data_IF_501617936912
#
_entry.id   IF_501617936912
#
_cell.length_a   1.000
_cell.length_b   1.000
_cell.length_c   1.000
_cell.angle_alpha   90.00
_cell.angle_beta   90.00
_cell.angle_gamma   90.00
#
_symmetry.space_group_name_H-M   'P 1'
#
loop_
_entity.id
_entity.type
_entity.pdbx_description
1 polymer ?
#
# COMPACT_ATOMS: atom_id res chain seq x y z
N UNK A 1 0.26 30.49 5.71
CA UNK A 1 -0.93 29.44 6.40
C UNK A 1 -1.47 28.19 5.03
N UNK A 2 -1.35 27.19 4.87
CA UNK A 2 -1.64 26.38 3.88
C UNK A 2 -3.24 26.81 4.00
N UNK A 3 -4.44 26.58 2.98
CA UNK A 3 -5.58 26.52 2.76
C UNK A 3 -5.69 25.61 1.96
N UNK A 4 -6.95 24.51 2.65
CA UNK A 4 -6.95 23.70 2.03
C UNK A 4 -8.68 24.17 0.67
N UNK A 5 -8.83 23.52 -0.42
CA UNK A 5 -9.83 24.02 -1.43
C UNK A 5 -9.71 21.85 -2.19
N UNK A 6 -9.80 21.29 -1.30
CA UNK A 6 -9.88 19.58 -1.86
C UNK A 6 -11.17 19.19 -3.04
N UNK A 7 -12.32 20.24 -2.69
CA UNK A 7 -13.26 20.20 -4.11
C UNK A 7 -12.81 20.53 -5.12
N UNK A 8 -12.49 21.82 -5.10
CA UNK A 8 -11.67 22.49 -6.33
C UNK A 8 -10.31 21.45 -6.99
N UNK A 9 -9.51 21.13 -6.51
CA UNK A 9 -8.65 20.04 -6.42
C UNK A 9 -8.83 18.83 -7.37
N UNK A 10 -10.48 18.09 -6.56
CA UNK A 10 -10.93 16.92 -7.33
C UNK A 10 -11.10 17.59 -8.51
N UNK A 11 -12.16 18.93 -8.45
CA UNK A 11 -12.80 18.85 -9.74
C UNK A 11 -12.04 19.40 -10.94
N UNK A 12 -10.78 19.85 -10.79
CA UNK A 12 -9.62 20.42 -11.96
C UNK A 12 -9.02 19.13 -12.12
N UNK A 13 -9.00 17.83 -11.77
CA UNK A 13 -8.16 16.54 -12.35
C UNK A 13 -9.44 15.88 -13.35
N UNK A 14 -10.61 16.51 -13.59
CA UNK A 14 -11.32 15.50 -14.64
C UNK A 14 -10.29 15.63 -16.16
N UNK A 15 -8.90 15.39 -15.85
CA UNK A 15 -7.98 15.19 -17.28
C UNK A 15 -8.38 14.07 -17.99
N UNK A 16 -8.28 13.81 -19.36
CA UNK A 16 -8.51 12.49 -19.49
C UNK A 16 -7.33 11.61 -19.04
N UNK A 17 -6.40 11.65 -19.07
CA UNK A 17 -5.26 10.89 -18.28
C UNK A 17 -5.77 10.17 -16.49
N UNK A 18 -6.67 11.53 -15.96
CA UNK A 18 -7.15 10.88 -14.62
C UNK A 18 -7.71 9.96 -14.88
N UNK A 19 -9.67 10.31 -15.91
CA UNK A 19 -10.86 9.91 -16.49
C UNK A 19 -10.34 8.39 -16.45
N UNK A 20 -9.35 8.25 -17.79
CA UNK A 20 -9.03 7.14 -18.39
C UNK A 20 -8.58 6.00 -16.49
N UNK A 21 -8.17 6.51 -15.97
CA UNK A 21 -7.17 5.42 -14.88
C UNK A 21 -8.71 5.03 -13.89
N UNK A 22 -9.48 6.16 -13.85
CA UNK A 22 -10.36 5.97 -12.75
C UNK A 22 -11.84 4.94 -13.64
N UNK A 23 -11.89 4.94 -15.12
CA UNK A 23 -12.86 4.37 -15.87
C UNK A 23 -12.42 2.84 -15.73
N UNK A 24 -10.70 2.67 -16.10
CA UNK A 24 -10.27 1.01 -15.63
C UNK A 24 -10.40 1.10 -14.09
N UNK A 25 -10.30 1.68 -13.28
CA UNK A 25 -10.07 0.65 -11.81
C UNK A 25 -11.65 0.44 -11.82
N UNK A 26 -12.76 0.94 -12.02
CA UNK A 26 -14.43 0.88 -11.99
C UNK A 26 -14.47 -0.58 -13.10
N UNK A 27 -13.74 -0.67 -14.10
CA UNK A 27 -14.00 -1.95 -14.97
C UNK A 27 -13.28 -3.12 -14.15
N UNK A 28 -11.95 -3.24 -13.65
CA UNK A 28 -11.64 -4.35 -12.73
C UNK A 28 -12.57 -4.49 -11.53
N UNK A 29 -12.76 -3.69 -10.97
CA UNK A 29 -13.76 -3.43 -9.50
C UNK A 29 -14.87 -4.47 -10.39
N UNK A 30 -15.52 -4.22 -11.20
CA UNK A 30 -16.83 -4.83 -11.53
C UNK A 30 -16.32 -6.13 -12.24
N UNK A 31 -15.27 -6.76 -12.18
CA UNK A 31 -14.43 -8.21 -12.85
C UNK A 31 -14.24 -9.10 -11.59
N UNK A 32 -13.67 -8.25 -10.64
CA UNK A 32 -12.89 -9.46 -10.05
C UNK A 32 -13.69 -9.54 -8.34
N UNK A 33 -14.94 -8.80 -8.51
CA UNK A 33 -15.76 -9.20 -6.94
C UNK A 33 -16.72 -9.67 -6.93
N UNK A 34 -16.62 -10.36 -7.85
CA UNK A 34 -18.17 -12.17 -8.05
C UNK A 34 -17.13 -13.30 -7.52
N UNK A 35 -16.09 -13.10 -6.92
CA UNK A 35 -15.66 -15.00 -6.14
C UNK A 35 -16.11 -16.07 -5.21
N UNK A 36 -17.39 -16.45 -6.05
CA UNK A 36 -17.78 -17.53 -5.08
C UNK A 36 -17.23 -18.44 -4.13
N UNK A 37 -15.90 -18.51 -4.01
CA UNK A 37 -14.87 -19.58 -3.17
C UNK A 37 -14.57 -18.76 -2.45
N UNK A 38 -15.35 -18.70 -1.15
CA UNK A 38 -14.77 -18.17 0.43
C UNK A 38 -13.21 -18.35 0.46
N UNK A 39 -13.03 -20.06 0.48
CA UNK A 39 -11.37 -20.33 1.08
C UNK A 39 -10.83 -19.53 0.17
N UNK A 40 -10.89 -19.24 -0.89
CA UNK A 40 -9.63 -18.84 -1.90
C UNK A 40 -9.45 -17.45 -1.55
N UNK A 41 -10.65 -17.00 -1.10
CA UNK A 41 -11.18 -15.49 -0.75
C UNK A 41 -9.84 -14.98 0.60
N UNK A 42 -10.01 -16.10 1.45
CA UNK A 42 -9.42 -15.94 2.65
C UNK A 42 -8.15 -16.48 2.76
N UNK A 43 -7.39 -17.16 1.93
CA UNK A 43 -6.24 -17.14 1.50
C UNK A 43 -5.44 -15.83 1.08
N UNK A 44 -6.10 -15.03 0.33
CA UNK A 44 -5.83 -13.80 -0.81
C UNK A 44 -5.97 -12.85 0.36
N UNK A 45 -7.08 -13.14 0.99
CA UNK A 45 -6.97 -11.59 2.46
C UNK A 45 -5.65 -11.92 3.45
N UNK A 46 -5.37 -12.90 3.97
CA UNK A 46 -4.16 -13.41 5.12
C UNK A 46 -2.81 -13.12 4.22
N UNK A 47 -2.66 -13.25 2.75
CA UNK A 47 -1.41 -12.88 2.04
C UNK A 47 -1.44 -11.87 1.76
N UNK A 48 -2.79 -10.94 1.16
CA UNK A 48 -2.46 -9.11 1.25
C UNK A 48 -2.40 -8.64 2.56
N UNK A 49 -2.92 -8.96 3.95
CA UNK A 49 -2.74 -8.37 4.99
C UNK A 49 -1.51 -8.80 5.76
N UNK A 50 -0.86 -10.06 5.39
CA UNK A 50 1.07 -9.80 5.65
C UNK A 50 1.79 -9.09 4.85
N UNK A 51 1.52 -8.89 3.53
CA UNK A 51 2.16 -8.35 2.77
C UNK A 51 2.13 -6.66 2.75
N UNK A 52 0.48 -6.21 2.67
CA UNK A 52 0.54 -4.97 3.73
C UNK A 52 1.19 -4.16 5.02
N UNK A 53 1.02 -5.25 5.71
CA UNK A 53 2.39 -5.04 7.12
C UNK A 53 3.49 -4.85 6.89
N UNK A 54 4.41 -6.14 6.00
CA UNK A 54 6.20 -6.17 6.14
C UNK A 54 6.09 -4.97 4.94
N UNK A 55 5.44 -4.71 3.88
CA UNK A 55 6.02 -3.71 2.97
C UNK A 55 5.79 -2.07 3.21
N UNK A 56 4.48 -2.33 4.01
CA UNK A 56 4.48 -0.76 4.75
C UNK A 56 5.43 -0.19 5.76
N UNK A 57 5.89 -1.11 6.21
CA UNK A 57 7.37 -1.04 7.16
C UNK A 57 8.53 -1.06 6.82
N UNK A 58 8.66 -1.89 5.73
CA UNK A 58 9.59 -1.53 4.70
C UNK A 58 10.18 -0.42 3.80
N UNK A 59 9.02 0.37 3.45
CA UNK A 59 8.66 1.96 3.05
C UNK A 59 9.61 2.41 3.91
N UNK A 60 9.69 2.58 5.57
CA UNK A 60 10.17 3.15 6.78
C UNK A 60 11.32 2.73 7.17
N UNK A 61 11.75 1.68 6.42
CA UNK A 61 13.26 1.06 6.50
C UNK A 61 13.73 0.03 7.78
N UNK A 62 11.85 -0.17 7.76
CA UNK A 62 12.11 -1.44 9.21
C UNK A 62 11.75 -3.20 8.16
N UNK A 63 12.68 -3.77 8.56
CA UNK A 63 12.60 -4.80 7.82
C UNK A 63 12.47 -6.04 8.97
N UNK A 64 11.86 -7.42 8.47
CA UNK A 64 12.11 -8.50 9.56
C UNK A 64 12.37 -9.86 8.50
N UNK A 65 12.97 -10.71 8.92
CA UNK A 65 12.88 -12.13 8.12
C UNK A 65 11.76 -12.59 7.74
N UNK A 66 11.69 -13.09 6.61
CA UNK A 66 10.56 -14.36 6.10
C UNK A 66 10.45 -15.54 6.90
N UNK A 67 11.45 -15.92 7.80
CA UNK A 67 11.27 -16.84 9.18
C UNK A 67 10.25 -15.81 10.18
N UNK A 68 10.77 -14.56 10.79
CA UNK A 68 9.86 -14.35 11.82
C UNK A 68 9.28 -13.84 11.27
N UNK A 69 8.56 -13.26 9.94
CA UNK A 69 7.15 -12.95 9.87
C UNK A 69 6.39 -14.24 9.49
N UNK A 70 6.97 -15.55 9.22
CA UNK A 70 6.19 -16.56 9.34
C UNK A 70 5.78 -16.84 10.39
N UNK A 71 7.21 -16.80 11.75
CA UNK A 71 6.58 -16.86 13.33
C UNK A 71 5.53 -15.93 13.58
N UNK A 72 5.45 -14.90 13.48
CA UNK A 72 4.70 -13.30 13.96
C UNK A 72 3.15 -14.19 13.05
N UNK A 73 3.02 -14.26 11.88
CA UNK A 73 1.77 -13.90 11.20
C UNK A 73 1.07 -15.12 10.77
N UNK A 74 1.82 -16.39 10.96
CA UNK A 74 1.42 -17.85 10.69
C UNK A 74 1.10 -19.05 12.17
N UNK A 75 2.35 -18.41 12.42
CA UNK A 75 2.61 -19.55 14.14
C UNK A 75 1.84 -18.96 15.12
N UNK A 76 1.89 -17.34 15.04
CA UNK A 76 1.24 -16.42 16.22
C UNK A 76 1.98 -16.59 17.41
N UNK A 77 3.55 -16.43 16.87
CA UNK A 77 5.01 -16.20 18.01
C UNK A 77 4.93 -15.08 18.20
N UNK A 78 5.18 -14.55 19.63
CA UNK A 78 5.37 -13.17 20.55
C UNK A 78 7.23 -12.16 19.84
N UNK A 79 6.82 -11.24 19.74
CA UNK A 79 7.31 -10.40 18.92
C UNK A 79 8.79 -10.11 20.19
N UNK A 80 10.07 -10.28 19.21
CA UNK A 80 11.60 -10.45 20.05
C UNK A 80 12.09 -9.24 19.94
N UNK A 81 11.60 -8.29 19.39
CA UNK A 81 12.14 -6.84 18.84
C UNK A 81 11.70 -5.95 18.43
N UNK A 82 12.05 -4.36 18.22
CA UNK A 82 11.66 -3.36 17.89
C UNK A 82 11.24 -3.25 16.76
N UNK A 83 11.27 -4.08 15.45
CA UNK A 83 10.63 -4.21 14.30
C UNK A 83 9.91 -4.84 14.11
N UNK A 84 9.66 -5.85 14.98
CA UNK A 84 8.57 -7.02 15.10
C UNK A 84 7.49 -6.15 15.64
N UNK A 85 7.81 -5.41 16.87
CA UNK A 85 6.80 -4.72 17.39
C UNK A 85 5.73 -3.74 16.66
N UNK A 86 6.77 -3.06 15.71
CA UNK A 86 6.54 -1.99 14.77
C UNK A 86 5.83 -3.06 13.61
N UNK A 87 6.24 -3.92 13.44
CA UNK A 87 4.96 -4.83 12.55
C UNK A 87 3.60 -5.11 13.18
N UNK A 88 3.90 -6.11 14.05
CA UNK A 88 2.59 -6.02 15.43
C UNK A 88 1.60 -4.92 15.39
N UNK A 89 2.10 -3.88 15.48
CA UNK A 89 1.46 -2.65 15.46
C UNK A 89 0.51 -2.24 14.35
N UNK A 90 1.26 -2.42 13.40
CA UNK A 90 0.44 -2.16 12.11
C UNK A 90 -0.68 -3.17 11.39
N UNK A 91 -0.27 -4.59 11.97
CA UNK A 91 -1.46 -5.28 12.31
C UNK A 91 -2.53 -5.46 12.99
N UNK A 92 -2.22 -5.12 14.17
CA UNK A 92 -3.37 -4.62 15.13
C UNK A 92 -4.18 -3.51 14.73
N UNK A 93 -3.43 -2.28 13.98
CA UNK A 93 -4.28 -1.49 13.17
C UNK A 93 -4.88 -1.82 12.45
N UNK A 94 -4.76 -2.60 11.59
CA UNK A 94 -5.50 -2.79 10.25
C UNK A 94 -6.79 -4.04 10.97
N UNK A 95 -6.57 -4.54 11.97
CA UNK A 95 -7.72 -5.34 12.46
C UNK A 95 -8.70 -4.18 13.09
N UNK A 96 -8.28 -3.26 14.06
CA UNK A 96 -8.76 -2.08 14.47
C UNK A 96 -9.63 -2.01 13.08
N UNK A 97 -9.54 -1.19 11.89
CA UNK A 97 -9.84 -0.57 10.58
C UNK A 97 -11.06 -1.77 10.79
N UNK A 98 -10.65 -3.00 10.08
CA UNK A 98 -11.74 -4.23 9.83
C UNK A 98 -12.77 -3.84 10.51
N UNK A 99 -12.85 -3.83 11.82
CA UNK A 99 -14.03 -4.05 12.63
C UNK A 99 -14.60 -2.59 12.72
N UNK A 100 -14.35 -1.34 12.73
CA UNK A 100 -14.93 -0.15 12.36
C UNK A 100 -15.28 0.37 11.01
N UNK A 101 -14.53 -0.22 10.06
CA UNK A 101 -14.88 0.82 9.06
C UNK A 101 -16.11 1.60 8.18
N UNK A 102 -17.02 0.35 8.45
CA UNK A 102 -18.54 0.98 8.20
C UNK A 102 -19.08 2.05 8.79
N UNK A 103 -18.98 2.70 9.82
CA UNK A 103 -19.58 3.35 11.16
C UNK A 103 -18.44 4.35 11.66
N UNK A 104 -17.55 3.99 11.48
CA UNK A 104 -16.28 5.10 11.92
C UNK A 104 -16.27 5.85 10.79
N UNK A 105 -16.36 7.50 11.20
CA UNK A 105 -15.94 8.80 10.99
C UNK A 105 -14.57 9.01 10.31
N UNK A 106 -14.20 9.72 9.29
CA UNK A 106 -12.63 10.06 9.11
C UNK A 106 -12.83 11.71 10.15
N UNK A 107 -12.01 11.25 11.43
CA UNK A 107 -11.97 12.35 12.39
C UNK A 107 -10.32 12.23 13.01
N UNK A 108 -9.93 13.33 13.40
CA UNK A 108 -9.00 13.14 14.28
C UNK A 108 -8.56 12.43 15.45
N UNK A 109 -9.67 11.70 16.27
CA UNK A 109 -9.61 10.91 17.57
C UNK A 109 -9.04 10.10 16.72
N UNK A 110 -10.00 9.34 15.84
CA UNK A 110 -9.62 7.98 15.06
C UNK A 110 -7.99 8.10 14.55
N UNK A 111 -7.55 9.12 13.78
CA UNK A 111 -6.38 9.16 13.00
C UNK A 111 -5.39 9.07 14.77
N UNK A 112 -5.64 9.78 15.53
CA UNK A 112 -4.77 9.06 17.10
C UNK A 112 -5.15 7.94 17.13
N UNK A 113 -6.07 7.49 17.19
CA UNK A 113 -6.39 6.09 17.84
C UNK A 113 -5.52 5.23 16.92
N UNK A 114 -5.37 5.20 15.69
CA UNK A 114 -4.55 4.41 14.71
C UNK A 114 -3.15 4.64 14.98
N UNK A 115 -3.04 6.24 15.38
CA UNK A 115 -1.34 6.00 15.72
C UNK A 115 -1.17 5.51 16.81
N UNK A 116 -2.12 6.00 18.04
CA UNK A 116 -1.77 4.78 19.18
C UNK A 116 -1.81 3.23 18.93
N UNK A 117 -2.10 2.89 18.19
CA UNK A 117 -2.21 1.28 18.00
C UNK A 117 -0.83 0.65 17.13
N UNK A 118 -0.42 2.04 16.36
CA UNK A 118 0.97 1.71 16.06
C UNK A 118 2.40 1.41 16.62
N UNK A 119 1.95 1.64 18.31
CA UNK A 119 3.24 2.26 19.32
C UNK A 119 1.94 1.24 20.76
N UNK A 120 1.12 1.39 20.68
CA UNK A 120 0.52 0.86 22.20
C UNK A 120 1.75 -0.47 23.06
N UNK A 121 1.91 -1.09 22.17
CA UNK A 121 2.50 -2.35 22.50
C UNK A 121 4.28 -2.29 23.09
N UNK A 122 4.82 -1.37 22.41
CA UNK A 122 6.35 -0.90 22.86
C UNK A 122 6.83 0.47 22.94
N UNK A 123 5.96 1.52 22.89
CA UNK A 123 5.60 2.87 23.64
C UNK A 123 4.45 3.72 23.50
N UNK A 124 3.70 3.24 24.46
CA UNK A 124 2.14 3.59 24.85
C UNK A 124 1.96 5.25 24.85
N UNK A 125 3.42 5.33 25.44
CA UNK A 125 3.24 7.15 25.63
C UNK A 125 3.52 8.17 24.22
N UNK A 126 4.31 7.39 23.46
CA UNK A 126 4.74 7.85 21.90
C UNK A 126 3.23 7.89 21.16
N UNK A 127 2.29 7.26 20.86
CA UNK A 127 1.01 6.76 20.52
C UNK A 127 0.01 7.91 20.63
N UNK A 128 -0.82 8.23 19.32
CA UNK A 128 -1.52 9.02 19.40
C UNK A 128 -0.93 10.72 19.78
N UNK A 129 0.02 11.52 20.27
CA UNK A 129 0.77 12.06 20.53
C UNK A 129 1.12 12.83 19.66
N UNK A 130 0.89 14.46 18.86
CA UNK A 130 1.06 15.13 17.99
C UNK A 130 3.03 15.50 18.25
N UNK A 131 3.78 15.70 17.31
CA UNK A 131 4.89 16.12 17.02
C UNK A 131 5.16 17.18 18.02
N UNK A 132 6.44 17.53 18.63
CA UNK A 132 7.09 18.76 19.46
C UNK A 132 7.94 19.26 18.55
N UNK A 133 8.24 19.68 17.50
CA UNK A 133 9.23 19.61 16.45
C UNK A 133 9.14 19.42 14.45
N UNK A 134 9.49 20.26 14.07
CA UNK A 134 9.22 20.34 12.76
C UNK A 134 10.22 19.08 12.43
N UNK A 135 9.44 18.21 10.87
CA UNK A 135 10.25 17.22 10.60
C UNK A 135 10.57 17.29 9.03
N UNK A 136 11.35 16.50 9.07
CA UNK A 136 12.09 16.41 7.65
C UNK A 136 12.00 15.41 6.98
N UNK A 137 11.00 15.35 5.94
CA UNK A 137 10.75 14.34 5.25
C UNK A 137 11.89 14.15 4.01
N UNK A 138 12.76 13.14 4.48
CA UNK A 138 13.86 12.71 3.49
C UNK A 138 13.81 11.46 2.83
N UNK A 139 14.81 11.63 1.79
CA UNK A 139 15.15 10.58 0.64
C UNK A 139 15.98 10.19 1.13
N UNK A 140 16.70 8.59 1.33
CA UNK A 140 18.39 8.30 1.30
C UNK A 140 18.93 8.25 0.02
N UNK A 141 19.67 8.58 -0.43
CA UNK A 141 20.89 8.45 -1.29
C UNK A 141 21.85 7.26 -1.44
N UNK A 142 22.41 6.83 -2.74
CA UNK A 142 22.80 5.60 -2.78
C UNK A 142 24.44 5.52 -2.12
N UNK A 143 24.54 6.92 -1.65
CA UNK A 143 26.17 6.97 -0.84
C UNK A 143 25.71 6.92 1.00
N UNK A 144 24.50 6.25 1.17
CA UNK A 144 23.93 6.64 2.66
C UNK A 144 23.43 8.21 3.44
N UNK A 145 23.75 8.95 2.41
CA UNK A 145 23.02 10.23 2.71
C UNK A 145 21.72 10.47 2.60
N UNK A 146 21.12 11.42 3.66
CA UNK A 146 20.00 11.91 3.49
C UNK A 146 19.49 13.18 3.02
N UNK A 147 18.54 13.45 1.75
CA UNK A 147 18.67 14.60 1.26
C UNK A 147 16.69 14.86 1.53
N UNK A 148 16.73 15.88 2.20
CA UNK A 148 15.40 16.55 2.69
C UNK A 148 14.27 17.05 1.35
N UNK A 149 13.80 16.86 1.46
CA UNK A 149 12.72 16.78 0.34
C UNK A 149 11.23 17.46 0.17
N UNK A 150 11.27 17.51 1.59
CA UNK A 150 9.99 18.56 2.39
C UNK A 150 10.13 18.71 3.90
N UNK A 151 9.96 20.04 3.96
CA UNK A 151 9.71 20.61 5.38
C UNK A 151 8.28 20.34 5.82
N UNK A 152 8.24 19.85 6.77
CA UNK A 152 6.51 19.85 7.16
C UNK A 152 6.16 20.90 7.95
N UNK A 153 4.76 21.39 8.17
CA UNK A 153 3.70 22.30 8.84
C UNK A 153 4.52 22.37 10.31
N UNK A 154 4.56 23.51 11.12
CA UNK A 154 4.97 23.50 12.20
C UNK A 154 4.17 22.82 13.65
N UNK A 155 4.70 22.20 14.83
CA UNK A 155 3.64 21.81 15.78
C UNK A 155 2.80 22.83 16.04
N UNK A 156 2.67 23.87 16.34
CA UNK A 156 1.59 24.71 16.77
C UNK A 156 0.74 24.67 15.60
N UNK A 157 0.47 24.39 14.37
CA UNK A 157 -0.24 24.61 13.43
C UNK A 157 -1.18 23.44 12.83
N UNK A 158 -0.36 22.28 13.40
CA UNK A 158 -0.87 20.33 13.31
C UNK A 158 -2.36 20.50 13.86
N UNK A 159 -3.00 20.76 14.61
CA UNK A 159 -4.34 20.68 15.21
C UNK A 159 -5.57 20.98 14.36
N UNK A 160 -4.70 22.63 13.93
CA UNK A 160 -6.14 23.94 13.08
C UNK A 160 -5.77 22.97 11.71
N UNK A 161 -4.86 22.84 11.27
CA UNK A 161 -4.51 22.19 9.74
C UNK A 161 -5.06 20.65 9.50
N UNK A 162 -4.75 19.88 10.64
CA UNK A 162 -6.22 18.35 10.44
C UNK A 162 -7.26 18.80 10.43
N UNK A 163 -7.62 19.50 11.28
CA UNK A 163 -9.22 20.22 11.77
C UNK A 163 -9.79 20.28 10.15
N UNK A 164 -9.08 21.48 9.86
CA UNK A 164 -9.91 21.59 8.38
C UNK A 164 -9.22 20.91 7.21
N UNK A 165 -8.34 20.14 7.11
CA UNK A 165 -8.31 18.97 6.27
C UNK A 165 -9.31 17.70 5.95
N UNK A 166 -9.60 17.61 7.56
CA UNK A 166 -11.13 16.75 7.94
C UNK A 166 -12.24 17.68 6.98
N UNK A 167 -12.51 18.27 7.88
CA UNK A 167 -13.56 19.34 7.18
C UNK A 167 -13.53 19.17 5.96
N UNK A 168 -12.78 19.39 5.08
CA UNK A 168 -12.51 19.62 3.50
C UNK A 168 -13.41 17.87 3.32
N UNK A 169 -12.21 17.45 3.28
CA UNK A 169 -12.36 15.70 3.15
C UNK A 169 -13.97 15.70 3.33
N UNK A 170 -14.47 15.22 5.03
CA UNK A 170 -15.72 14.92 4.82
C UNK A 170 -17.05 15.76 3.97
N UNK A 171 -16.53 17.34 3.56
CA UNK A 171 -17.61 18.10 3.08
C UNK A 171 -17.49 17.38 1.64
N UNK A 172 -16.69 17.19 0.75
CA UNK A 172 -15.97 16.80 -0.76
C UNK A 172 -16.69 15.44 -0.73
N UNK A 173 -16.52 14.34 0.60
CA UNK A 173 -17.12 12.98 0.20
C UNK A 173 -18.38 12.71 0.42
N UNK A 174 -19.30 13.99 0.98
CA UNK A 174 -20.58 13.81 0.95
C UNK A 174 -21.27 14.31 -0.61
N UNK A 175 -20.47 15.51 -1.34
CA UNK A 175 -21.00 15.78 -2.62
C UNK A 175 -20.36 14.16 -3.77
N UNK A 176 -21.53 14.42 -4.14
CA UNK A 176 -21.77 13.21 -5.83
C UNK A 176 -20.95 13.70 -6.77
N UNK A 177 -20.62 15.02 -6.97
CA UNK A 177 -19.78 15.36 -7.72
C UNK A 177 -18.19 15.30 -7.43
N UNK A 178 -17.36 14.59 -6.26
CA UNK A 178 -16.35 14.66 -5.69
C UNK A 178 -15.76 13.11 -5.90
N UNK A 179 -14.83 12.78 -7.17
CA UNK A 179 -14.77 11.27 -7.01
C UNK A 179 -13.66 11.04 -5.57
N UNK A 180 -14.46 9.64 -5.46
CA UNK A 180 -13.74 9.59 -3.79
C UNK A 180 -12.17 9.07 -3.87
N UNK A 181 -11.84 8.32 -4.78
CA UNK A 181 -10.42 8.06 -5.29
C UNK A 181 -9.47 9.05 -5.08
N UNK A 182 -9.65 10.10 -6.13
CA UNK A 182 -8.45 11.23 -6.05
C UNK A 182 -9.43 12.24 -4.55
N UNK A 183 -10.00 12.13 -4.45
CA UNK A 183 -10.37 12.89 -3.02
C UNK A 183 -9.07 12.37 -1.83
N UNK A 184 -9.42 10.63 -1.71
CA UNK A 184 -8.18 9.67 -0.87
C UNK A 184 -6.58 10.32 -1.36
N UNK A 185 -6.54 10.57 -2.34
CA UNK A 185 -4.95 10.19 -3.20
C UNK A 185 -5.14 11.88 -2.28
N UNK A 186 -5.81 13.00 -2.67
CA UNK A 186 -5.60 14.41 -2.77
C UNK A 186 -5.12 14.79 -1.04
N UNK A 187 -6.18 14.12 0.18
CA UNK A 187 -6.04 14.04 1.35
C UNK A 187 -4.66 13.01 2.21
N UNK A 188 -4.27 12.09 1.10
CA UNK A 188 -3.19 11.49 1.84
C UNK A 188 -1.48 12.38 1.06
N UNK A 189 -1.89 13.21 0.50
CA UNK A 189 -0.55 14.17 0.24
C UNK A 189 -0.88 14.95 1.22
N UNK A 190 -1.86 15.50 1.75
CA UNK A 190 -2.03 16.77 2.80
C UNK A 190 -1.67 16.36 4.00
N UNK A 191 -2.10 15.15 4.38
CA UNK A 191 -1.94 14.33 5.56
C UNK A 191 -0.39 14.11 5.44
N UNK A 192 0.69 14.07 4.77
CA UNK A 192 2.11 13.40 4.64
C UNK A 192 2.51 14.75 4.75
N UNK A 193 1.81 16.23 3.97
CA UNK A 193 2.44 17.29 4.44
C UNK A 193 2.65 17.88 5.50
N UNK A 194 1.13 17.88 6.46
CA UNK A 194 0.93 18.16 7.95
C UNK A 194 2.51 17.50 8.63
N UNK A 195 2.09 16.18 8.24
CA UNK A 195 3.30 15.41 9.30
C UNK A 195 3.03 15.34 10.53
N UNK A 196 1.84 14.91 11.72
CA UNK A 196 0.96 15.65 11.98
C UNK A 196 1.92 14.93 13.59
N UNK A 197 2.70 13.78 13.72
CA UNK A 197 3.48 13.38 14.75
C UNK A 197 4.77 12.84 14.87
N UNK A 198 5.80 12.89 15.67
CA UNK A 198 6.88 12.48 15.65
C UNK A 198 7.59 11.62 14.53
N UNK A 199 7.03 10.79 14.16
CA UNK A 199 7.05 9.59 13.84
C UNK A 199 6.31 8.51 13.15
N UNK A 200 6.05 7.35 12.27
CA UNK A 200 5.09 6.71 11.97
C UNK A 200 3.80 7.55 10.61
N UNK A 201 3.87 8.61 10.39
CA UNK A 201 2.84 9.12 9.76
C UNK A 201 3.27 8.74 8.09
N UNK A 202 3.94 7.73 7.40
CA UNK A 202 3.98 6.80 6.65
C UNK A 202 3.48 5.87 6.58
N UNK A 203 3.53 5.28 8.11
CA UNK A 203 2.76 3.65 7.95
C UNK A 203 1.03 4.25 8.15
N UNK A 204 0.82 5.25 8.82
CA UNK A 204 -0.13 5.70 9.23
C UNK A 204 -1.12 6.44 7.94
N UNK A 205 -0.82 7.08 6.78
CA UNK A 205 -0.84 7.39 6.08
C UNK A 205 -1.16 5.99 4.92
N UNK A 206 -0.57 4.82 4.61
CA UNK A 206 -1.52 3.65 4.04
C UNK A 206 -2.58 2.96 4.85
N UNK A 207 -2.38 2.85 6.27
CA UNK A 207 -3.67 2.41 7.21
C UNK A 207 -4.92 3.32 6.71
N UNK A 208 -4.71 4.77 6.20
CA UNK A 208 -5.85 5.63 6.48
C UNK A 208 -6.12 5.33 4.83
N UNK A 209 -5.30 4.88 3.76
CA UNK A 209 -5.98 4.40 2.79
C UNK A 209 -6.51 3.56 2.75
N UNK A 210 -5.99 2.15 3.40
CA UNK A 210 -6.92 1.33 3.41
C UNK A 210 -8.15 1.23 4.16
N UNK A 211 -8.38 2.13 5.24
CA UNK A 211 -9.54 2.30 5.33
C UNK A 211 -10.26 3.18 4.69
N UNK A 212 -10.14 4.49 3.88
CA UNK A 212 -11.05 5.21 3.10
C UNK A 212 -10.93 4.20 1.78
N UNK A 213 -10.58 3.56 1.38
CA UNK A 213 -10.58 2.27 0.09
C UNK A 213 -11.64 1.62 0.48
N UNK A 214 -11.32 1.07 1.43
CA UNK A 214 -12.66 -0.26 2.38
C UNK A 214 -13.88 0.59 2.27
N UNK A 215 -14.29 1.98 3.17
CA UNK A 215 -15.28 2.53 3.79
C UNK A 215 -15.81 3.33 2.02
N UNK A 216 -15.08 3.33 1.31
CA UNK A 216 -16.24 3.78 -0.37
C UNK A 216 -15.95 2.52 -0.84
N UNK A 217 -16.12 1.22 -0.53
CA UNK A 217 -15.99 -0.07 -1.43
C UNK A 217 -15.41 0.04 -2.57
N UNK A 218 -14.32 0.03 -2.23
CA UNK A 218 -12.95 -0.34 -3.31
C UNK A 218 -12.41 -1.38 -2.28
N UNK A 219 -12.61 -2.21 -1.94
CA UNK A 219 -11.90 -3.40 -1.14
C UNK A 219 -10.78 -3.94 -1.56
N UNK A 220 -10.06 -3.40 -3.18
CA UNK A 220 -8.78 -4.08 -3.28
C UNK A 220 -7.83 -4.24 -2.03
N UNK A 221 -7.44 -3.95 -1.76
CA UNK A 221 -6.34 -3.98 -0.58
C UNK A 221 -6.59 -4.92 0.39
N UNK A 222 -7.72 -5.53 0.34
CA UNK A 222 -8.00 -6.36 1.50
C UNK A 222 -7.40 -7.66 0.40
N UNK A 223 -7.00 -7.88 -0.88
CA UNK A 223 -6.78 -9.20 -1.69
C UNK A 223 -5.82 -8.73 -1.96
N UNK A 224 -4.56 -7.69 -2.57
CA UNK A 224 -3.61 -7.34 -3.02
C UNK A 224 -3.20 -6.18 -2.11
N UNK A 225 -2.20 -6.12 -1.40
CA UNK A 225 -1.39 -5.17 -1.17
C UNK A 225 -1.11 -3.93 -1.60
N UNK A 226 -1.93 -2.59 -1.77
CA UNK A 226 -1.30 -1.82 -2.36
C UNK A 226 0.10 -1.38 -1.67
N UNK A 227 0.40 -1.16 -0.03
CA UNK A 227 1.94 -0.89 0.34
C UNK A 227 3.00 -1.55 -0.63
N UNK A 228 2.74 -3.35 -1.09
CA UNK A 228 3.83 -3.74 -2.18
C UNK A 228 4.19 -3.32 -3.05
N UNK A 229 3.34 -2.84 -3.77
CA UNK A 229 3.53 -1.85 -5.23
C UNK A 229 4.20 -0.84 -5.23
N UNK A 230 3.44 0.36 -3.66
CA UNK A 230 4.17 1.49 -3.47
C UNK A 230 5.50 0.86 -3.04
N UNK A 231 6.03 0.27 -2.73
CA UNK A 231 7.35 -0.22 -2.06
C UNK A 231 8.09 -0.75 -3.27
N UNK A 232 7.60 -1.70 -4.62
CA UNK A 232 8.73 -1.51 -5.65
C UNK A 232 8.65 -0.71 -6.64
N UNK A 233 7.82 0.66 -6.48
CA UNK A 233 7.70 1.36 -7.36
C UNK A 233 7.90 3.01 -6.20
N UNK A 234 8.98 2.46 -5.50
CA UNK A 234 9.27 3.39 -4.17
C UNK A 234 9.87 4.82 -4.77
N UNK A 235 10.77 5.19 -5.97
CA UNK A 235 11.26 5.91 -6.61
C UNK A 235 10.47 7.04 -7.21
N UNK A 236 9.16 6.54 -7.80
CA UNK A 236 8.13 6.89 -8.96
C UNK A 236 7.05 7.99 -7.44
N UNK A 237 7.42 7.07 -6.13
CA UNK A 237 6.50 7.40 -4.76
C UNK A 237 7.10 8.79 -4.53
N UNK A 238 8.10 8.60 -4.63
CA UNK A 238 9.22 10.09 -3.91
C UNK A 238 8.96 11.14 -4.78
N UNK A 239 9.31 10.75 -5.96
CA UNK A 239 9.23 12.05 -6.75
C UNK A 239 7.59 12.66 -7.34
N UNK A 240 7.03 11.48 -6.80
CA UNK A 240 5.31 12.23 -7.44
C UNK A 240 5.00 13.28 -5.92
N UNK A 241 5.22 12.47 -4.67
CA UNK A 241 5.22 13.32 -3.31
C UNK A 241 5.95 14.42 -3.52
N UNK A 242 7.72 14.33 -4.00
CA UNK A 242 8.23 15.84 -4.16
C UNK A 242 7.25 16.79 -5.15
N UNK A 243 7.17 16.28 -6.46
CA UNK A 243 6.59 17.22 -7.20
C UNK A 243 5.08 17.83 -6.58
N UNK A 244 4.28 17.11 -5.86
CA UNK A 244 3.08 17.68 -5.57
C UNK A 244 3.12 18.17 -4.48
N UNK A 245 4.29 18.15 -3.34
CA UNK A 245 4.33 19.19 -2.07
C UNK A 245 5.08 20.47 -2.09
N UNK A 246 5.40 20.69 -3.38
CA UNK A 246 6.08 21.52 -3.65
C UNK A 246 5.50 22.93 -3.53
N UNK A 247 5.82 24.02 -3.14
CA UNK A 247 4.98 25.01 -2.85
C UNK A 247 3.79 25.01 -2.31
N UNK A 248 3.36 23.87 -1.07
CA UNK A 248 2.41 23.28 -0.42
C UNK A 248 2.33 24.11 0.40
N UNK A 249 3.38 24.84 0.81
CA UNK A 249 2.51 26.01 2.01
C UNK A 249 2.68 27.30 1.51
N UNK A 250 2.21 27.56 0.60
CA UNK A 250 1.86 28.51 -0.26
C UNK A 250 0.50 28.34 -0.92
N UNK A 251 -0.25 27.09 -0.50
CA UNK A 251 -1.29 26.51 -1.59
C UNK A 251 -1.37 26.99 -2.71
N UNK A 252 0.04 26.62 -3.42
CA UNK A 252 -0.05 26.42 -4.81
C UNK A 252 0.93 25.07 -5.02
N UNK A 253 0.22 24.23 -4.94
CA UNK A 253 0.50 22.71 -4.78
C UNK A 253 -0.15 21.91 -5.76
N UNK A 254 0.30 21.38 -6.73
CA UNK A 254 -0.02 20.29 -7.69
C UNK A 254 -0.22 19.17 -6.98
N UNK A 255 -1.58 18.84 -7.05
CA UNK A 255 -1.84 17.06 -6.70
C UNK A 255 -1.70 15.91 -7.46
N UNK A 256 -2.08 16.41 -8.85
CA UNK A 256 -1.79 15.21 -10.01
C UNK A 256 -0.64 14.57 -10.14
N UNK A 257 0.47 15.08 -9.76
CA UNK A 257 1.46 13.73 -9.49
C UNK A 257 1.15 12.53 -8.61
N UNK A 258 0.88 13.31 -7.61
CA UNK A 258 0.41 12.31 -6.43
C UNK A 258 -0.91 11.36 -6.68
N UNK A 259 -1.85 12.14 -6.94
CA UNK A 259 -2.90 11.24 -7.34
C UNK A 259 -2.69 10.23 -8.57
N UNK A 260 -1.98 10.74 -9.49
CA UNK A 260 -2.00 9.67 -10.67
C UNK A 260 -1.02 8.59 -10.57
N UNK A 261 -0.08 8.82 -9.13
CA UNK A 261 0.80 7.66 -8.49
C UNK A 261 -0.37 6.84 -7.96
N UNK A 262 -0.92 7.34 -6.83
CA UNK A 262 -1.56 6.42 -6.37
C UNK A 262 -3.30 5.60 -6.93
N UNK A 263 -3.71 6.46 -8.06
CA UNK A 263 -4.47 5.71 -9.28
C UNK A 263 -4.08 4.54 -9.56
N UNK A 264 -2.47 4.46 -10.32
CA UNK A 264 -2.06 3.89 -11.11
C UNK A 264 -1.35 2.46 -10.01
N UNK A 265 -1.21 2.50 -8.83
CA UNK A 265 -1.30 1.65 -7.91
C UNK A 265 -2.53 0.59 -7.58
N UNK A 266 -3.34 1.65 -7.37
CA UNK A 266 -4.62 1.08 -7.10
C UNK A 266 -5.45 0.25 -8.51
N UNK A 267 -4.89 0.76 -9.76
CA UNK A 267 -5.27 -0.16 -10.67
C UNK A 267 -4.42 -1.06 -11.29
N UNK A 268 -2.84 -1.30 -11.04
CA UNK A 268 -2.08 -2.12 -10.60
C UNK A 268 -2.66 -3.34 -9.87
N UNK A 269 -3.16 -3.03 -8.81
CA UNK A 269 -3.37 -3.76 -7.57
C UNK A 269 -4.82 -4.51 -8.45
N UNK A 270 -5.51 -4.11 -8.89
CA UNK A 270 -6.57 -4.70 -9.59
C UNK A 270 -6.47 -5.77 -10.86
N UNK A 271 -5.24 -5.06 -11.66
CA UNK A 271 -5.13 -6.12 -12.67
C UNK A 271 -4.29 -7.40 -12.13
N UNK A 272 -3.63 -6.88 -10.68
CA UNK A 272 -2.99 -8.32 -10.80
C UNK A 272 -3.38 -9.22 -9.91
N UNK A 273 -4.47 -9.05 -9.20
CA UNK A 273 -5.63 -9.99 -8.57
C UNK A 273 -6.52 -10.58 -9.74
N UNK A 274 -6.62 -10.00 -10.44
CA UNK A 274 -7.66 -10.20 -11.91
C UNK A 274 -6.95 -12.04 -12.43
N UNK A 275 -5.18 -11.13 -12.93
CA UNK A 275 -4.25 -12.26 -12.97
C UNK A 275 -4.16 -13.27 -12.08
N UNK A 276 -3.78 -13.03 -11.29
CA UNK A 276 -4.02 -14.38 -10.38
C UNK A 276 -5.17 -14.95 -9.85
N UNK A 277 -6.23 -14.65 -10.16
CA UNK A 277 -7.43 -15.30 -10.23
C UNK A 277 -7.81 -16.01 -11.32
N UNK A 278 -7.50 -15.41 -12.60
CA UNK A 278 -7.54 -16.16 -14.01
C UNK A 278 -6.48 -16.96 -13.64
N UNK A 279 -5.02 -17.02 -13.34
CA UNK A 279 -4.34 -18.56 -13.99
C UNK A 279 -4.76 -19.82 -12.59
N UNK A 280 -4.96 -19.03 -11.35
CA UNK A 280 -5.33 -20.47 -10.89
C UNK A 280 -6.78 -20.84 -10.68
N UNK A 281 -7.83 -20.47 -11.24
CA UNK A 281 -9.03 -20.99 -12.01
C UNK A 281 -8.62 -22.15 -13.40
N UNK A 282 -7.55 -21.36 -13.62
CA UNK A 282 -7.27 -22.70 -15.10
C UNK A 282 -7.48 -24.46 -15.00
N UNK A 283 -7.76 -25.04 -15.63
CA UNK A 283 -8.01 -26.39 -15.90
C UNK A 283 -6.50 -26.62 -16.21
N UNK A 284 -5.46 -26.75 -15.69
CA UNK A 284 -4.18 -26.99 -16.03
C UNK A 284 -3.36 -27.29 -14.78
N UNK A 285 -2.08 -27.75 -15.55
CA UNK A 285 -1.51 -28.87 -14.31
C UNK A 285 -0.63 -27.83 -13.90
N UNK A 286 0.01 -27.82 -12.67
CA UNK A 286 0.95 -27.28 -11.88
C UNK A 286 1.95 -26.28 -12.62
N UNK A 287 2.59 -27.36 -12.86
CA UNK A 287 3.83 -27.25 -14.84
C UNK A 287 3.36 -26.02 -15.53
N UNK A 288 2.42 -26.48 -15.80
CA UNK A 288 1.78 -25.29 -17.14
C UNK A 288 1.40 -24.15 -16.61
N UNK A 289 0.65 -23.82 -15.30
CA UNK A 289 0.36 -22.58 -14.47
C UNK A 289 1.49 -21.99 -14.47
N UNK A 290 2.55 -22.75 -13.80
CA UNK A 290 4.01 -22.01 -13.16
C UNK A 290 4.60 -21.63 -14.72
N UNK A 291 4.84 -22.23 -16.09
CA UNK A 291 5.03 -21.81 -17.51
C UNK A 291 4.26 -20.78 -17.81
N UNK A 292 3.17 -20.58 -17.33
CA UNK A 292 2.19 -19.62 -17.70
C UNK A 292 2.39 -18.29 -17.05
N UNK A 293 2.89 -18.68 -15.52
CA UNK A 293 3.50 -17.10 -14.84
C UNK A 293 4.83 -16.73 -15.31
N UNK A 294 5.80 -17.63 -15.87
CA UNK A 294 7.38 -17.54 -16.03
C UNK A 294 6.95 -16.58 -17.42
N UNK A 295 6.52 -17.18 -18.54
CA UNK A 295 6.34 -16.71 -19.65
C UNK A 295 5.67 -15.09 -20.14
N UNK A 296 4.57 -14.91 -19.30
CA UNK A 296 3.78 -13.78 -19.30
C UNK A 296 4.49 -12.66 -18.48
N UNK A 297 5.61 -12.81 -17.82
CA UNK A 297 6.36 -11.78 -17.12
C UNK A 297 7.17 -11.05 -17.92
N UNK A 298 7.40 -10.08 -18.30
CA UNK A 298 8.48 -8.96 -19.07
C UNK A 298 9.39 -9.42 -18.55
N UNK A 299 9.92 -9.36 -17.13
CA UNK A 299 11.37 -9.54 -17.05
C UNK A 299 11.51 -10.84 -16.12
N UNK A 300 12.63 -11.50 -15.67
CA UNK A 300 13.12 -12.22 -15.10
C UNK A 300 12.45 -12.27 -13.25
N UNK A 301 11.78 -12.86 -13.26
CA UNK A 301 10.79 -13.12 -12.16
C UNK A 301 11.57 -14.38 -11.01
N UNK A 302 11.41 -14.12 -9.34
CA UNK A 302 11.84 -15.08 -8.61
C UNK A 302 10.85 -15.88 -7.76
N UNK A 303 11.54 -17.07 -7.76
CA UNK A 303 10.13 -18.04 -6.96
C UNK A 303 9.23 -17.53 -6.19
N UNK A 304 9.75 -16.60 -5.22
CA UNK A 304 8.57 -15.44 -4.09
C UNK A 304 7.46 -14.98 -5.34
N UNK A 305 7.71 -14.50 -6.60
CA UNK A 305 6.79 -13.88 -7.46
C UNK A 305 5.80 -14.95 -7.98
N UNK A 306 6.74 -15.93 -8.54
CA UNK A 306 5.30 -17.17 -8.55
C UNK A 306 4.82 -17.74 -7.69
N UNK A 307 4.91 -18.05 -6.15
CA UNK A 307 4.20 -18.30 -5.24
C UNK A 307 3.18 -17.62 -4.82
N UNK A 308 3.69 -15.93 -4.83
CA UNK A 308 2.59 -15.21 -4.57
C UNK A 308 1.43 -15.08 -5.60
N UNK A 309 1.92 -15.26 -7.00
CA UNK A 309 0.87 -15.26 -8.42
C UNK A 309 0.07 -16.80 -7.67
N UNK A 310 0.41 -17.90 -7.81
CA UNK A 310 -0.01 -19.21 -7.51
C UNK A 310 -0.04 -19.44 -6.51
N UNK A 311 -0.95 -18.79 -5.57
CA UNK A 311 -0.92 -18.84 -3.79
C UNK A 311 -1.88 -20.49 -3.55
N UNK A 312 -2.93 -21.08 -4.46
CA UNK A 312 -3.38 -22.11 -4.09
C UNK A 312 -2.18 -23.12 -4.20
N UNK A 313 -0.77 -23.06 -4.67
CA UNK A 313 0.04 -24.35 -4.63
C UNK A 313 1.00 -24.42 -3.57
N UNK A 314 1.85 -25.38 -3.56
CA UNK A 314 2.44 -25.13 -2.44
C UNK A 314 3.72 -24.92 -2.81
N UNK A 315 4.73 -24.48 -1.88
CA UNK A 315 6.09 -24.10 -1.89
C UNK A 315 6.94 -25.49 -2.55
N UNK A 316 6.78 -26.58 -2.45
CA UNK A 316 7.50 -27.64 -2.83
C UNK A 316 6.47 -28.06 -4.27
N UNK A 317 5.21 -27.82 -4.84
CA UNK A 317 5.45 -28.27 -5.64
C UNK A 317 5.40 -26.68 -6.95
N UNK A 318 5.77 -25.94 -6.85
CA UNK A 318 5.95 -24.81 -7.44
C UNK A 318 8.00 -24.97 -7.58
N UNK A 319 8.97 -25.69 -6.91
CA UNK A 319 9.94 -25.96 -6.55
C UNK A 319 10.38 -27.17 -7.98
N UNK A 320 9.29 -28.11 -7.73
CA UNK A 320 9.15 -28.87 -8.53
C UNK A 320 8.85 -28.98 -9.68
N UNK A 321 8.28 -27.94 -10.39
CA UNK A 321 7.38 -27.54 -11.40
C UNK A 321 8.84 -26.52 -12.23
N UNK A 322 9.39 -25.42 -11.17
CA UNK A 322 10.37 -24.48 -11.94
C UNK A 322 11.89 -25.54 -12.45
N UNK A 323 12.24 -26.22 -11.18
CA UNK A 323 13.36 -27.58 -11.80
C UNK A 323 13.23 -28.38 -12.87
N UNK A 324 11.68 -28.88 -12.87
CA UNK A 324 11.83 -29.47 -14.41
C UNK A 324 11.32 -28.69 -15.81
N UNK A 325 10.67 -27.79 -15.75
CA UNK A 325 10.88 -26.58 -16.78
C UNK A 325 12.27 -26.51 -17.11
N UNK A 326 12.98 -25.84 -16.25
CA UNK A 326 14.30 -25.78 -16.05
C UNK A 326 15.18 -27.08 -17.04
N UNK A 327 14.88 -28.34 -16.70
CA UNK A 327 15.74 -29.06 -17.11
C UNK A 327 15.03 -29.63 -18.67
N UNK A 328 13.99 -29.58 -18.97
CA UNK A 328 13.39 -29.48 -20.19
C UNK A 328 13.22 -28.05 -21.10
N UNK A 329 13.98 -27.38 -20.98
CA UNK A 329 14.43 -26.02 -21.40
C UNK A 329 13.75 -25.20 -21.65
N UNK A 330 12.41 -25.04 -21.24
CA UNK A 330 11.41 -24.48 -21.29
C UNK A 330 11.25 -23.37 -20.73
N UNK A 331 12.23 -22.92 -19.58
CA UNK A 331 12.53 -22.46 -18.75
C UNK A 331 13.98 -22.14 -18.55
N UNK A 332 14.61 -20.76 -18.81
CA UNK A 332 15.83 -20.25 -18.63
C UNK A 332 15.97 -19.92 -16.69
N UNK A 333 16.95 -20.55 -16.17
CA UNK A 333 17.50 -19.84 -15.04
C UNK A 333 18.59 -18.85 -15.10
N UNK A 334 18.41 -17.55 -14.77
CA UNK A 334 19.34 -16.63 -14.96
C UNK A 334 20.20 -16.28 -13.82
N UNK A 335 19.87 -16.84 -12.67
CA UNK A 335 20.80 -16.61 -11.71
C UNK A 335 20.73 -17.78 -10.90
N UNK A 336 22.01 -18.55 -10.15
CA UNK A 336 22.10 -19.37 -8.99
C UNK A 336 21.97 -18.76 -7.81
N UNK A 337 21.33 -19.82 -6.62
CA UNK A 337 20.92 -19.56 -5.39
C UNK A 337 20.16 -18.94 -4.71
N UNK A 338 20.81 -17.83 -3.74
CA UNK A 338 19.15 -17.69 -2.83
C UNK A 338 17.90 -16.30 -3.51
N UNK A 339 19.06 -15.69 -4.85
CA UNK A 339 18.32 -14.91 -5.92
C UNK A 339 18.30 -15.54 -7.14
N UNK A 340 17.70 -16.84 -7.25
CA UNK A 340 17.29 -17.72 -8.47
C UNK A 340 16.09 -17.04 -9.19
N UNK A 341 16.36 -16.50 -10.07
CA UNK A 341 15.22 -15.38 -11.13
C UNK A 341 15.32 -16.64 -12.48
N UNK A 342 13.88 -16.95 -13.08
CA UNK A 342 13.21 -17.81 -13.81
C UNK A 342 12.70 -17.06 -15.48
N UNK A 343 13.17 -17.00 -16.21
CA UNK A 343 12.61 -15.98 -17.50
C UNK A 343 12.13 -17.43 -18.86
N UNK A 344 11.26 -16.95 -19.44
CA UNK A 344 11.27 -17.42 -20.59
C UNK A 344 12.75 -17.87 -21.68
N UNK A 345 12.55 -19.08 -22.31
CA UNK A 345 13.48 -19.27 -23.29
C UNK A 345 12.83 -18.60 -24.62
#
# INVERSE_FOLDING_TARGET
MKIFDLKGAVLAMSKPNIVSLLNSIELYKGKTLPVNEVKKLDMLKSMARRSSVVYSNQIGNVYITEERESALFVRGAQPQNLQEYMCMGYSNALDLIDEVYKYQPLDRSFLSTLHYYLYKDYNPDFGGRYKDSVNYIQESLPDGTFKTIFISSKPEEVVMLLDNLIYQFNMCAADEECNKLILIAAFMLDFMCIHPYNHGNGRLSRLILHFLLKKYGYDIDDYFAIAYLMKQHLGEYIDAFKQSSANWHKSENDYEPYVSFVLKRILEAYRKLDYMLEVNSMKATAEEKVLKVVVDSATPISKTVVLRVLYALSKVTVEKALSKLVDEGRVQLITKGRYSKYFRV
#
